data_IF_066817545097
#
_entry.id   IF_066817545097
#
_cell.length_a   1.000
_cell.length_b   1.000
_cell.length_c   1.000
_cell.angle_alpha   90.00
_cell.angle_beta   90.00
_cell.angle_gamma   90.00
#
_symmetry.space_group_name_H-M   'P 1'
#
loop_
_entity.id
_entity.type
_entity.pdbx_description
1 polymer ?
#
# COMPACT_ATOMS: atom_id res chain seq x y z
N UNK A 1 -0.34 -11.95 -0.50
CA UNK A 1 -1.07 -13.54 -0.15
C UNK A 1 -0.40 -13.76 0.35
N UNK A 2 1.20 -14.29 -0.83
CA UNK A 2 2.37 -14.99 -0.27
C UNK A 2 3.07 -14.72 1.01
N UNK A 3 3.14 -13.60 1.55
CA UNK A 3 3.62 -12.97 2.67
C UNK A 3 2.90 -13.48 4.32
N UNK A 4 1.26 -13.56 4.13
CA UNK A 4 0.56 -14.13 4.89
C UNK A 4 0.17 -15.34 4.97
N UNK A 5 0.53 -16.26 3.61
CA UNK A 5 0.02 -17.75 3.13
C UNK A 5 -0.96 -17.65 3.46
N UNK A 6 -1.88 -16.43 2.53
CA UNK A 6 -3.32 -16.74 2.49
C UNK A 6 -4.05 -17.61 0.92
N UNK A 7 -5.05 -18.21 0.85
CA UNK A 7 -5.49 -18.41 -0.33
C UNK A 7 -5.94 -16.94 -1.20
N UNK A 8 -5.58 -17.00 -2.86
CA UNK A 8 -6.22 -15.85 -3.49
C UNK A 8 -7.36 -16.40 -4.35
N UNK A 9 -8.27 -17.09 -4.01
CA UNK A 9 -9.73 -17.67 -4.01
C UNK A 9 -10.82 -16.85 -3.56
N UNK A 10 -11.69 -16.32 -4.07
CA UNK A 10 -12.44 -15.26 -4.13
C UNK A 10 -12.39 -13.94 -3.19
N UNK A 11 -11.11 -13.45 -4.21
CA UNK A 11 -10.75 -12.16 -3.80
C UNK A 11 -11.64 -11.11 -4.43
N UNK A 12 -11.04 -9.68 -4.29
CA UNK A 12 -11.43 -8.51 -5.09
C UNK A 12 -12.49 -8.45 -6.58
N UNK A 13 -11.58 -9.42 -7.08
CA UNK A 13 -11.67 -9.37 -8.73
C UNK A 13 -13.04 -9.93 -8.85
N UNK A 14 -13.25 -11.06 -8.11
CA UNK A 14 -14.42 -12.19 -8.08
C UNK A 14 -15.71 -11.42 -7.69
N UNK A 15 -15.79 -10.64 -6.49
CA UNK A 15 -16.68 -9.48 -6.06
C UNK A 15 -17.54 -8.67 -6.91
N UNK A 16 -15.99 -7.89 -7.47
CA UNK A 16 -16.60 -6.44 -8.20
C UNK A 16 -17.18 -7.63 -9.46
N UNK A 17 -16.52 -8.48 -10.27
CA UNK A 17 -17.57 -9.50 -11.49
C UNK A 17 -18.53 -9.87 -10.69
N UNK A 18 -19.09 -9.76 -9.86
CA UNK A 18 -20.08 -10.33 -9.38
C UNK A 18 -20.26 -11.91 -9.63
N UNK A 19 -18.98 -12.39 -9.24
CA UNK A 19 -19.20 -13.92 -9.14
C UNK A 19 -19.30 -14.46 -8.21
N UNK A 20 -19.37 -13.62 -6.65
CA UNK A 20 -19.33 -13.89 -5.49
C UNK A 20 -20.25 -12.70 -4.80
N UNK A 21 -21.11 -12.64 -4.38
CA UNK A 21 -21.45 -11.70 -2.92
C UNK A 21 -20.91 -11.73 -1.54
N UNK A 22 -19.98 -12.50 -1.35
CA UNK A 22 -19.32 -13.01 -0.13
C UNK A 22 -18.39 -12.38 -0.02
N UNK A 23 -17.80 -11.52 0.77
CA UNK A 23 -16.73 -10.33 1.23
C UNK A 23 -15.88 -11.28 2.07
N UNK A 24 -15.28 -12.37 1.86
CA UNK A 24 -14.17 -13.15 2.52
C UNK A 24 -12.53 -12.44 2.56
N UNK A 25 -12.74 -11.65 4.00
CA UNK A 25 -11.30 -11.44 4.38
C UNK A 25 -10.48 -12.44 5.18
N UNK A 26 -9.54 -12.58 5.10
CA UNK A 26 -8.16 -13.39 5.39
C UNK A 26 -7.98 -12.80 6.70
N UNK A 27 -7.89 -13.42 7.69
CA UNK A 27 -7.48 -12.89 9.25
C UNK A 27 -5.72 -13.72 8.94
N UNK A 28 -4.72 -12.60 9.11
CA UNK A 28 -3.41 -13.31 9.36
C UNK A 28 -2.91 -13.21 10.99
N UNK A 29 -1.74 -13.99 10.78
CA UNK A 29 -1.01 -13.77 12.11
C UNK A 29 -0.79 -12.78 13.02
N UNK A 30 -1.14 -11.31 13.04
CA UNK A 30 -0.84 -10.12 12.72
C UNK A 30 -2.26 -9.46 12.82
N UNK A 31 -2.62 -9.46 14.58
CA UNK A 31 -3.45 -8.97 14.90
C UNK A 31 -4.33 -7.49 14.57
N UNK A 32 -5.06 -7.77 14.25
CA UNK A 32 -6.32 -6.90 14.14
C UNK A 32 -5.64 -6.28 12.55
N UNK A 33 -5.33 -7.29 11.87
CA UNK A 33 -4.79 -7.39 10.49
C UNK A 33 -5.81 -8.45 9.70
N UNK A 34 -6.36 -7.74 8.79
CA UNK A 34 -6.88 -8.76 7.76
C UNK A 34 -6.96 -8.30 6.33
N UNK A 35 -6.76 -9.27 5.34
CA UNK A 35 -6.35 -9.16 3.88
C UNK A 35 -7.59 -9.74 3.01
N UNK A 36 -8.17 -8.64 2.20
CA UNK A 36 -8.63 -9.23 1.04
C UNK A 36 -7.80 -9.44 -0.38
N UNK A 37 -7.49 -10.28 -0.71
CA UNK A 37 -6.59 -11.08 -1.92
C UNK A 37 -7.13 -10.33 -2.88
N UNK A 38 -6.35 -9.88 -3.76
CA UNK A 38 -6.79 -9.33 -5.39
C UNK A 38 -7.40 -10.08 -6.11
N UNK A 39 -7.88 -11.44 -5.93
CA UNK A 39 -8.29 -12.19 -6.25
C UNK A 39 -7.48 -13.09 -7.68
N UNK A 40 -8.23 -13.59 -9.04
CA UNK A 40 -7.77 -14.08 -10.03
C UNK A 40 -7.66 -12.63 -10.76
N UNK A 41 -6.43 -12.44 -11.87
CA UNK A 41 -6.51 -11.45 -12.90
C UNK A 41 -7.71 -11.58 -13.78
N UNK A 42 -8.43 -10.27 -13.77
CA UNK A 42 -9.58 -10.11 -14.88
C UNK A 42 -8.87 -9.26 -16.03
N UNK A 43 -9.76 -9.80 -17.30
CA UNK A 43 -9.79 -9.34 -18.50
C UNK A 43 -9.71 -7.29 -18.81
N UNK A 44 -10.50 -7.04 -17.71
CA UNK A 44 -10.93 -5.42 -17.56
C UNK A 44 -10.70 -4.63 -15.70
N UNK A 45 -9.56 -4.92 -15.63
CA UNK A 45 -9.01 -4.58 -13.86
C UNK A 45 -9.84 -2.95 -13.80
N UNK A 46 -8.99 -1.79 -14.93
CA UNK A 46 -9.81 -0.72 -14.50
C UNK A 46 -11.10 -0.35 -14.28
N UNK A 47 -11.75 -0.87 -15.19
CA UNK A 47 -13.67 -0.84 -15.44
C UNK A 47 -14.33 -1.87 -13.82
N UNK A 48 -13.66 -2.89 -13.44
CA UNK A 48 -14.08 -3.16 -12.04
C UNK A 48 -14.10 -2.37 -11.23
N UNK A 49 -12.54 -1.93 -11.19
CA UNK A 49 -12.02 -0.56 -10.13
C UNK A 49 -12.88 0.46 -9.96
N UNK A 50 -13.67 1.07 -11.01
CA UNK A 50 -14.09 2.23 -11.20
C UNK A 50 -15.86 1.73 -11.48
N UNK A 51 -15.88 0.35 -10.87
CA UNK A 51 -17.74 0.13 -10.76
C UNK A 51 -18.56 0.72 -9.42
N UNK A 52 -19.62 0.70 -9.97
CA UNK A 52 -20.54 0.59 -8.45
C UNK A 52 -20.34 -0.31 -7.38
N UNK A 53 -20.05 -1.51 -8.03
CA UNK A 53 -19.52 -2.33 -6.80
C UNK A 53 -18.14 -2.41 -5.89
N UNK A 54 -16.99 -1.60 -6.85
CA UNK A 54 -16.38 -1.17 -5.92
C UNK A 54 -17.01 -0.27 -4.73
N UNK A 55 -17.87 1.26 -5.55
CA UNK A 55 -18.25 1.78 -4.22
C UNK A 55 -18.67 1.21 -3.55
N UNK A 56 -19.61 0.18 -3.26
CA UNK A 56 -20.46 -0.34 -1.80
C UNK A 56 -19.33 -1.29 -1.09
N UNK A 57 -18.30 -1.86 -1.51
CA UNK A 57 -16.99 -2.41 -0.80
C UNK A 57 -16.38 -1.27 -0.68
N UNK A 58 -16.08 -0.34 -0.90
CA UNK A 58 -15.36 0.51 0.18
C UNK A 58 -16.01 1.11 1.06
N UNK A 59 -17.87 1.29 0.82
CA UNK A 59 -18.72 1.72 1.79
C UNK A 59 -18.58 0.79 2.84
N UNK A 60 -18.72 -0.39 2.59
CA UNK A 60 -18.71 -1.75 3.69
C UNK A 60 -17.45 -1.83 4.60
N UNK A 61 -16.83 -1.42 3.67
CA UNK A 61 -15.49 -1.47 4.45
C UNK A 61 -14.33 -0.61 5.78
N UNK A 62 -15.53 0.40 5.18
CA UNK A 62 -15.16 1.82 5.67
C UNK A 62 -15.91 1.89 6.96
N UNK A 63 -17.41 0.71 6.91
CA UNK A 63 -18.45 0.77 8.40
C UNK A 63 -17.79 -0.48 9.06
N UNK A 64 -16.60 -1.09 8.91
CA UNK A 64 -15.97 -2.17 9.53
C UNK A 64 -14.66 -2.09 9.95
N UNK A 65 -13.84 -1.58 9.72
CA UNK A 65 -12.41 -1.37 9.96
C UNK A 65 -12.00 -0.33 10.14
N UNK A 66 -11.16 0.44 11.04
CA UNK A 66 -10.31 1.85 11.61
C UNK A 66 -9.62 2.39 10.23
N UNK A 67 -9.36 1.60 9.50
CA UNK A 67 -8.43 2.33 8.45
C UNK A 67 -8.09 0.78 7.53
N UNK A 68 -8.18 1.40 6.59
CA UNK A 68 -8.22 0.29 4.96
C UNK A 68 -6.87 0.79 4.39
N UNK A 69 -5.95 -0.15 3.57
CA UNK A 69 -4.73 0.05 3.09
C UNK A 69 -5.24 -0.40 2.01
N UNK A 70 -4.92 0.00 0.37
CA UNK A 70 -5.24 -0.13 -0.92
C UNK A 70 -3.93 -0.43 -1.57
N UNK A 71 -3.57 -1.98 -1.29
CA UNK A 71 -2.33 -1.87 -2.07
C UNK A 71 -2.56 -2.23 -3.75
N UNK A 72 -1.27 -0.97 -4.44
CA UNK A 72 -1.99 -0.38 -6.15
C UNK A 72 0.06 -0.51 -6.98
N UNK A 73 -0.44 -0.94 -7.91
CA UNK A 73 0.81 -1.36 -8.91
C UNK A 73 1.63 0.31 -9.25
N UNK A 74 2.75 0.00 -9.19
CA UNK A 74 2.92 1.69 -9.84
C UNK A 74 2.29 2.57 -10.56
N UNK A 75 1.87 4.08 -10.30
CA UNK A 75 0.56 4.75 -10.73
C UNK A 75 1.43 5.09 -11.84
N UNK A 76 2.95 5.34 -11.97
CA UNK A 76 2.89 5.43 -13.36
C UNK A 76 3.35 4.04 -14.64
N UNK A 77 2.88 2.79 -14.52
CA UNK A 77 2.51 1.89 -15.13
C UNK A 77 1.49 1.47 -15.39
N UNK A 78 0.46 1.94 -14.94
CA UNK A 78 -0.89 1.61 -14.66
C UNK A 78 -2.14 2.75 -14.61
N UNK A 79 -3.13 2.57 -14.45
CA UNK A 79 -3.95 3.70 -13.96
C UNK A 79 -5.25 3.14 -12.83
N UNK A 80 -4.65 2.25 -12.74
CA UNK A 80 -5.43 1.14 -11.53
C UNK A 80 -5.97 2.40 -9.86
N UNK A 81 -4.83 2.97 -9.56
CA UNK A 81 -4.43 3.72 -8.86
C UNK A 81 -5.40 4.83 -8.87
N UNK A 82 -5.82 5.60 -9.73
CA UNK A 82 -6.44 6.42 -10.47
C UNK A 82 -8.08 6.27 -10.16
N UNK A 83 -8.67 5.46 -10.41
CA UNK A 83 -9.85 4.89 -9.88
C UNK A 83 -10.83 4.59 -8.44
N UNK A 84 -9.54 5.44 -7.30
CA UNK A 84 -9.59 5.46 -5.98
C UNK A 84 -9.87 7.32 -5.88
N UNK A 85 -8.89 8.19 -6.73
CA UNK A 85 -9.35 9.67 -6.88
C UNK A 85 -10.40 9.89 -6.18
N UNK A 86 -10.76 10.63 -5.08
CA UNK A 86 -11.99 11.06 -4.41
C UNK A 86 -12.56 9.81 -3.47
N UNK A 87 -12.39 9.03 -3.41
CA UNK A 87 -12.83 7.26 -2.90
C UNK A 87 -12.35 7.48 -1.82
N UNK A 88 -10.96 8.16 -2.04
CA UNK A 88 -9.91 7.92 -0.45
C UNK A 88 -9.53 8.83 0.30
N UNK A 89 -9.06 8.57 1.50
CA UNK A 89 -8.71 9.54 2.06
C UNK A 89 -7.21 10.33 1.18
N UNK A 90 -6.54 9.90 1.02
CA UNK A 90 -5.57 10.30 0.37
C UNK A 90 -4.01 9.03 0.06
N UNK A 91 -3.40 9.29 -0.83
CA UNK A 91 -2.02 8.47 -1.71
C UNK A 91 -1.09 8.47 -0.31
N UNK A 92 -0.30 7.21 -0.02
CA UNK A 92 0.86 7.37 0.66
C UNK A 92 1.80 6.51 -1.00
N UNK A 93 2.96 7.60 -1.11
CA UNK A 93 3.69 7.28 -2.23
C UNK A 93 4.62 6.58 -1.46
N UNK A 94 4.87 5.01 -2.08
CA UNK A 94 5.98 4.25 -1.54
C UNK A 94 7.28 4.57 -2.84
N UNK A 95 8.58 5.09 -2.48
CA UNK A 95 9.42 5.56 -2.91
C UNK A 95 10.65 4.51 -2.53
N UNK A 96 11.23 3.65 -3.42
CA UNK A 96 12.22 2.90 -3.95
C UNK A 96 13.82 3.36 -3.44
N UNK A 97 14.59 3.60 -2.39
CA UNK A 97 15.81 4.17 -2.17
C UNK A 97 16.85 3.80 -3.40
N UNK A 98 17.57 4.53 -4.45
CA UNK A 98 18.50 3.78 -5.14
C UNK A 98 18.17 3.33 -6.64
N UNK A 99 17.19 3.22 -6.61
CA UNK A 99 15.79 2.77 -7.99
C UNK A 99 15.01 3.61 -8.19
N UNK A 100 14.13 4.57 -7.86
CA UNK A 100 13.19 5.44 -8.54
C UNK A 100 13.85 6.99 -8.52
N UNK A 101 13.79 7.77 -9.46
CA UNK A 101 14.26 8.83 -9.62
C UNK A 101 13.42 9.80 -9.23
N UNK A 102 14.21 11.20 -9.20
CA UNK A 102 13.00 12.65 -8.78
C UNK A 102 12.19 12.98 -9.59
N UNK A 103 12.45 12.62 -11.01
CA UNK A 103 11.73 12.66 -11.97
C UNK A 103 10.21 11.71 -11.99
N UNK A 104 10.72 10.80 -11.92
CA UNK A 104 9.38 9.69 -11.55
C UNK A 104 8.66 10.32 -10.90
N UNK A 105 9.19 10.37 -9.39
CA UNK A 105 8.51 10.58 -8.52
C UNK A 105 7.52 11.67 -8.78
N UNK A 106 7.97 13.24 -9.37
CA UNK A 106 7.22 13.96 -9.71
C UNK A 106 6.59 13.89 -10.58
N UNK A 107 6.32 13.37 -11.65
CA UNK A 107 5.40 12.90 -12.49
C UNK A 107 4.33 11.90 -12.31
N UNK A 108 4.45 10.89 -10.82
CA UNK A 108 3.43 10.49 -10.23
C UNK A 108 2.71 11.26 -9.89
N UNK A 109 3.21 12.54 -8.54
CA UNK A 109 2.68 13.25 -8.05
C UNK A 109 1.64 14.21 -9.16
N UNK A 110 2.23 14.34 -10.27
CA UNK A 110 1.18 15.53 -10.78
C UNK A 110 0.17 14.83 -11.68
N UNK A 111 0.61 13.56 -11.73
CA UNK A 111 -0.36 12.69 -12.21
C UNK A 111 -1.43 12.61 -11.12
N UNK A 112 -1.53 12.07 -9.60
CA UNK A 112 -2.34 12.38 -8.98
C UNK A 112 -3.18 13.38 -8.57
N UNK A 113 -2.19 14.96 -8.54
CA UNK A 113 -2.58 15.94 -8.34
C UNK A 113 -4.18 16.52 -9.51
N UNK A 114 -3.49 15.72 -10.61
CA UNK A 114 -4.20 16.22 -12.36
C UNK A 114 -5.32 15.65 -12.12
N UNK A 115 -5.98 14.42 -11.17
CA UNK A 115 -7.34 13.68 -11.17
C UNK A 115 -7.54 14.29 -9.59
N UNK A 116 -6.83 15.62 -8.83
CA UNK A 116 -7.78 15.45 -7.71
C UNK A 116 -7.65 14.75 -6.40
N UNK A 117 -6.41 14.12 -6.37
CA UNK A 117 -5.95 12.84 -6.03
C UNK A 117 -5.15 13.67 -4.79
N UNK A 118 -5.12 13.71 -3.79
CA UNK A 118 -4.51 14.51 -2.11
C UNK A 118 -3.10 13.43 -2.01
N UNK A 119 -1.90 13.58 -2.07
CA UNK A 119 -0.81 13.06 -1.57
C UNK A 119 -0.35 13.14 -0.44
N UNK A 120 -0.70 12.40 0.67
CA UNK A 120 -0.52 12.59 2.33
C UNK A 120 0.99 12.24 2.75
N UNK A 121 1.90 11.71 1.79
CA UNK A 121 3.18 11.51 2.32
C UNK A 121 3.86 10.83 1.34
N UNK A 122 5.17 10.41 1.49
CA UNK A 122 6.21 9.34 1.01
C UNK A 122 6.78 8.55 1.72
N UNK A 123 6.89 7.31 1.78
CA UNK A 123 7.78 6.40 2.25
C UNK A 123 9.15 5.90 1.36
N UNK A 124 10.12 6.01 1.92
CA UNK A 124 11.02 6.03 1.56
C UNK A 124 11.52 4.09 1.76
N UNK A 125 11.17 3.12 0.66
CA UNK A 125 12.07 1.93 1.02
C UNK A 125 13.25 1.54 0.44
N UNK A 126 13.66 0.39 1.37
CA UNK A 126 14.80 -0.09 0.59
C UNK A 126 16.00 1.04 1.32
N UNK A 127 15.89 1.64 2.28
CA UNK A 127 16.70 2.59 2.61
C UNK A 127 17.76 2.32 3.65
N UNK A 128 19.18 2.02 2.90
CA UNK A 128 20.49 1.48 3.53
C UNK A 128 20.76 2.89 4.74
N UNK A 129 20.35 2.46 5.54
CA UNK A 129 21.11 3.80 7.01
C UNK A 129 22.82 3.59 6.35
N UNK A 130 23.44 4.83 6.28
CA UNK A 130 24.71 4.95 6.36
C UNK A 130 25.01 4.88 7.63
N UNK A 131 25.87 4.21 8.33
CA UNK A 131 26.27 3.88 9.72
C UNK A 131 26.96 5.29 10.27
N UNK A 132 27.57 5.22 9.62
CA UNK A 132 28.49 6.87 9.99
C UNK A 132 27.34 7.66 9.75
N UNK A 133 26.66 8.32 9.70
CA UNK A 133 25.62 9.42 9.29
C UNK A 133 24.94 9.49 10.67
N UNK A 134 24.26 7.85 10.90
CA UNK A 134 23.06 7.69 11.63
C UNK A 134 23.78 7.78 13.22
N UNK A 135 25.37 6.94 13.35
CA UNK A 135 26.04 7.42 14.49
C UNK A 135 26.03 9.07 15.04
N UNK A 136 26.24 10.17 13.86
CA UNK A 136 26.78 10.92 14.07
C UNK A 136 25.41 12.16 14.95
N UNK A 137 24.19 11.55 13.65
CA UNK A 137 22.97 11.93 14.34
C UNK A 137 22.54 11.76 15.94
N UNK A 138 22.41 10.46 15.76
CA UNK A 138 22.06 9.57 17.24
C UNK A 138 22.78 10.35 18.66
N UNK A 139 24.23 10.98 18.19
CA UNK A 139 25.10 11.54 19.25
C UNK A 139 24.52 13.01 19.50
N UNK A 140 24.50 13.79 18.35
CA UNK A 140 23.97 14.75 18.65
C UNK A 140 22.61 15.22 19.08
N UNK A 141 21.43 14.65 18.89
CA UNK A 141 20.03 14.24 19.30
C UNK A 141 19.46 13.27 20.12
N UNK A 142 20.56 11.95 20.10
CA UNK A 142 19.50 11.16 21.35
C UNK A 142 19.61 10.86 22.63
N UNK A 143 20.57 12.09 23.38
CA UNK A 143 19.95 12.02 24.51
C UNK A 143 18.30 12.22 25.01
N UNK A 144 17.45 13.07 24.82
CA UNK A 144 16.39 13.19 24.92
C UNK A 144 15.15 12.07 24.39
N UNK A 145 15.44 10.79 23.50
CA UNK A 145 14.37 9.69 24.25
C UNK A 145 15.07 8.55 24.08
N UNK A 146 14.98 7.89 25.14
CA UNK A 146 15.27 6.55 25.55
C UNK A 146 14.12 5.48 25.18
N UNK A 147 14.40 5.03 23.89
CA UNK A 147 12.93 3.69 23.80
C UNK A 147 14.21 3.10 23.02
N UNK A 148 14.33 2.18 23.14
CA UNK A 148 14.88 0.67 22.74
C UNK A 148 13.96 0.18 22.24
N UNK A 149 14.36 0.14 20.76
CA UNK A 149 13.90 -1.12 19.83
C UNK A 149 15.38 -1.94 19.13
N UNK A 150 15.62 -2.92 19.93
CA UNK A 150 16.78 -3.97 18.96
C UNK A 150 16.18 -4.51 18.52
N UNK A 151 16.35 -4.28 16.85
CA UNK A 151 16.05 -5.14 15.55
C UNK A 151 17.37 -6.07 14.63
N UNK A 152 17.76 -6.65 15.78
CA UNK A 152 18.66 -7.89 15.03
C UNK A 152 18.44 -8.51 14.45
N UNK A 153 18.43 -7.81 12.70
CA UNK A 153 18.41 -8.89 11.39
C UNK A 153 20.00 -8.72 11.06
N UNK A 154 20.02 -10.15 11.13
CA UNK A 154 21.56 -10.79 10.58
C UNK A 154 21.08 -11.30 9.03
N UNK A 155 21.28 -10.54 7.99
CA UNK A 155 21.19 -10.99 6.38
C UNK A 155 22.63 -11.59 6.03
N UNK A 156 22.54 -13.09 6.56
CA UNK A 156 23.54 -13.61 5.46
C UNK A 156 23.49 -14.24 3.51
N UNK A 157 24.24 -13.27 2.88
CA UNK A 157 24.07 -13.39 1.82
C UNK A 157 25.30 -14.65 1.38
N UNK A 158 24.66 -15.31 0.52
CA UNK A 158 25.69 -16.86 -0.20
C UNK A 158 25.13 -16.65 -1.30
#
# INVERSE_FOLDING_TARGET
>A
HRMFNIPVTNGLSEILAGLTDNITVSKTNVENLSILSSGKIPPNPAELLASSRMDLLLSFVKGHYDCVFIDTPPINLVTDASAFAGKVTGYVMIVKAGNTDIPEVRSAVDALESIGAEVVGFILNDAIPDRKKYYSYYHKYGQKYKYGYDYGYSYNYK
#
